data_IF_028710129113
#
_entry.id   IF_028710129113
#
_cell.length_a   1.000
_cell.length_b   1.000
_cell.length_c   1.000
_cell.angle_alpha   90.00
_cell.angle_beta   90.00
_cell.angle_gamma   90.00
#
_symmetry.space_group_name_H-M   'P 1'
#
loop_
_entity.id
_entity.type
_entity.pdbx_description
1 polymer ?
#
# COMPACT_ATOMS: atom_id res chain seq x y z
N UNK A 1 -1.80 21.19 0.95
CA UNK A 1 -2.20 20.51 0.99
C UNK A 1 -3.09 19.69 0.19
N UNK A 2 -3.50 17.97 0.13
CA UNK A 2 -4.38 17.43 -1.08
C UNK A 2 -4.71 16.01 0.17
N UNK A 3 -5.80 15.21 -0.47
CA UNK A 3 -5.82 14.07 -0.34
C UNK A 3 -5.90 13.16 -1.68
N UNK A 4 -5.79 11.95 -1.74
CA UNK A 4 -6.57 11.18 -2.70
C UNK A 4 -7.98 10.09 -2.20
N UNK A 5 -8.50 10.01 -2.37
CA UNK A 5 -9.56 8.93 -2.84
C UNK A 5 -9.72 8.12 -3.29
N UNK A 6 -9.37 6.85 -2.85
CA UNK A 6 -9.29 5.31 -3.56
C UNK A 6 -10.37 4.87 -3.58
N UNK A 7 -11.17 4.58 -4.62
CA UNK A 7 -12.37 3.84 -5.18
C UNK A 7 -12.06 2.46 -5.25
N UNK A 8 -12.25 1.30 -4.59
CA UNK A 8 -12.08 0.27 -4.99
C UNK A 8 -13.20 -0.30 -6.09
N UNK A 9 -13.10 -1.44 -6.73
CA UNK A 9 -13.81 -1.60 -7.91
C UNK A 9 -14.83 -2.78 -7.28
N UNK A 10 -15.97 -2.13 -7.60
CA UNK A 10 -16.74 -3.04 -7.23
C UNK A 10 -17.39 -4.21 -8.42
N UNK A 11 -18.50 -5.37 -7.74
CA UNK A 11 -18.40 -6.25 -8.38
C UNK A 11 -19.97 -5.47 -9.75
N UNK A 12 -20.11 -5.89 -10.63
CA UNK A 12 -21.00 -5.27 -11.85
C UNK A 12 -22.37 -6.53 -12.19
N UNK A 13 -21.79 -7.66 -11.45
CA UNK A 13 -22.29 -9.21 -12.16
C UNK A 13 -22.57 -9.43 -13.80
N UNK A 14 -21.82 -8.46 -14.35
CA UNK A 14 -21.54 -8.85 -15.37
C UNK A 14 -20.59 -10.07 -15.82
N UNK A 15 -20.16 -10.87 -16.39
CA UNK A 15 -19.13 -11.94 -16.43
C UNK A 15 -18.38 -11.53 -17.50
N UNK A 16 -17.23 -10.98 -17.00
CA UNK A 16 -15.93 -10.37 -17.65
C UNK A 16 -14.32 -10.42 -17.16
N UNK A 17 -13.79 -10.77 -18.13
CA UNK A 17 -12.63 -10.79 -17.16
C UNK A 17 -11.31 -9.93 -17.75
N UNK A 18 -10.42 -9.61 -17.70
CA UNK A 18 -9.27 -9.30 -18.39
C UNK A 18 -7.35 -9.60 -17.47
N UNK A 19 -6.70 -10.07 -18.60
CA UNK A 19 -5.45 -10.45 -18.15
C UNK A 19 -4.76 -9.27 -18.91
N UNK A 20 -3.73 -8.59 -17.62
CA UNK A 20 -2.72 -7.66 -18.22
C UNK A 20 -1.04 -7.69 -17.89
N UNK A 21 -0.59 -8.08 -18.90
CA UNK A 21 0.94 -8.32 -19.03
C UNK A 21 1.48 -7.10 -19.06
N UNK A 22 2.79 -6.42 -18.40
CA UNK A 22 3.27 -5.44 -18.50
C UNK A 22 5.25 -5.80 -18.35
N UNK A 23 5.94 -5.04 -19.22
CA UNK A 23 6.95 -5.44 -18.98
C UNK A 23 7.50 -4.30 -19.34
N UNK A 24 9.08 -3.52 -18.84
CA UNK A 24 9.60 -2.23 -18.58
C UNK A 24 10.75 -2.53 -18.04
N UNK A 25 11.48 -1.59 -18.21
CA UNK A 25 13.15 -1.08 -18.24
C UNK A 25 13.27 -1.72 -16.52
N UNK A 26 14.36 -1.78 -16.20
CA UNK A 26 14.70 -2.40 -14.55
C UNK A 26 13.70 -3.69 -14.17
N UNK A 27 14.18 -4.63 -15.33
CA UNK A 27 13.29 -5.94 -15.13
C UNK A 27 11.85 -5.31 -14.43
N UNK A 28 11.18 -4.80 -15.03
CA UNK A 28 9.81 -4.83 -14.54
C UNK A 28 8.88 -5.77 -15.18
N UNK A 29 8.64 -6.54 -14.42
CA UNK A 29 7.33 -7.84 -14.85
C UNK A 29 6.37 -7.41 -14.12
N UNK A 30 5.28 -7.16 -14.33
CA UNK A 30 4.30 -7.43 -13.69
C UNK A 30 3.07 -8.06 -14.47
N UNK A 31 2.39 -8.82 -14.03
CA UNK A 31 0.68 -9.59 -14.45
C UNK A 31 -0.17 -9.03 -13.16
N UNK A 32 -1.33 -8.80 -13.87
CA UNK A 32 -2.65 -8.37 -13.43
C UNK A 32 -3.79 -9.38 -14.07
N UNK A 33 -5.35 -9.84 -13.09
CA UNK A 33 -6.39 -10.08 -13.28
C UNK A 33 -7.15 -9.81 -12.85
N UNK A 34 -8.62 -9.29 -13.69
CA UNK A 34 -9.58 -8.69 -13.10
C UNK A 34 -10.64 -9.42 -13.54
N UNK A 35 -11.52 -10.04 -12.36
CA UNK A 35 -12.40 -11.15 -12.98
C UNK A 35 -14.22 -10.77 -12.38
N UNK A 36 -14.79 -9.80 -13.05
CA UNK A 36 -16.07 -9.86 -12.50
C UNK A 36 -17.37 -10.87 -12.81
N UNK A 37 -18.23 -11.19 -12.10
CA UNK A 37 -19.45 -12.20 -12.35
C UNK A 37 -20.41 -12.53 -10.99
N UNK A 38 -21.09 -13.29 -11.60
CA UNK A 38 -22.32 -13.95 -10.47
C UNK A 38 -21.73 -15.05 -9.70
N UNK A 39 -22.42 -15.67 -9.03
CA UNK A 39 -21.82 -16.16 -7.83
C UNK A 39 -23.58 -17.48 -8.45
N UNK A 40 -24.81 -16.91 -8.19
CA UNK A 40 -25.95 -16.79 -8.31
C UNK A 40 -26.48 -16.56 -9.80
N UNK A 41 -27.56 -17.43 -10.71
CA UNK A 41 -28.30 -16.91 -11.71
C UNK A 41 -29.19 -15.77 -11.71
N UNK A 42 -29.49 -15.38 -9.95
CA UNK A 42 -29.82 -14.50 -9.72
C UNK A 42 -29.72 -13.06 -9.89
N UNK A 43 -28.39 -12.69 -9.76
CA UNK A 43 -27.64 -11.23 -9.79
C UNK A 43 -27.69 -10.53 -8.45
N UNK A 44 -28.07 -11.71 -7.41
CA UNK A 44 -28.44 -12.01 -5.81
C UNK A 44 -26.60 -11.79 -5.12
N UNK A 45 -26.15 -12.54 -5.55
CA UNK A 45 -24.71 -12.99 -4.98
C UNK A 45 -23.45 -13.03 -6.19
N UNK A 46 -22.96 -11.38 -6.00
CA UNK A 46 -21.88 -11.50 -7.53
C UNK A 46 -20.50 -10.76 -6.85
N UNK A 47 -19.49 -11.21 -7.31
CA UNK A 47 -18.15 -11.25 -7.21
C UNK A 47 -16.99 -10.31 -8.33
N UNK A 48 -16.10 -9.46 -7.45
CA UNK A 48 -14.92 -9.39 -8.24
C UNK A 48 -14.12 -9.98 -7.58
N UNK A 49 -12.89 -9.80 -8.39
CA UNK A 49 -11.32 -10.74 -8.00
C UNK A 49 -10.53 -9.53 -8.71
N UNK A 50 -9.42 -9.25 -7.60
CA UNK A 50 -8.41 -8.69 -8.36
C UNK A 50 -7.22 -9.39 -7.80
N UNK A 51 -6.51 -9.87 -8.75
CA UNK A 51 -5.08 -10.33 -8.04
C UNK A 51 -3.55 -9.44 -9.16
N UNK A 52 -3.05 -9.18 -8.66
CA UNK A 52 -1.68 -8.51 -9.41
C UNK A 52 0.00 -8.91 -8.33
N UNK A 53 0.65 -9.21 -9.09
CA UNK A 53 2.02 -9.61 -9.40
C UNK A 53 2.66 -8.88 -9.68
N UNK A 54 4.13 -8.34 -9.20
CA UNK A 54 5.24 -7.54 -9.85
C UNK A 54 6.34 -7.70 -9.05
N UNK A 55 7.38 -7.93 -10.01
CA UNK A 55 8.33 -7.52 -10.16
C UNK A 55 9.37 -6.48 -10.44
N UNK A 56 10.34 -5.94 -9.75
CA UNK A 56 11.23 -5.19 -10.53
C UNK A 56 12.12 -4.89 -9.69
N UNK A 57 13.49 -4.05 -10.52
CA UNK A 57 14.78 -3.48 -9.79
C UNK A 57 14.24 -1.81 -10.04
N UNK A 58 15.48 -1.29 -9.76
CA UNK A 58 15.39 0.48 -9.64
C UNK A 58 16.76 0.81 -10.97
N UNK A 59 17.05 1.95 -11.03
CA UNK A 59 17.74 2.59 -11.37
C UNK A 59 19.40 2.32 -10.05
N UNK A 60 18.90 2.62 -9.55
CA UNK A 60 20.45 2.43 -7.93
C UNK A 60 20.33 0.56 -8.19
N UNK A 61 22.02 0.35 -8.53
CA UNK A 61 22.08 -0.83 -8.15
C UNK A 61 21.57 -1.54 -6.81
N UNK A 62 21.36 -3.21 -6.84
CA UNK A 62 20.77 -3.72 -6.03
C UNK A 62 19.02 -3.39 -5.52
N UNK A 63 18.59 -2.60 -5.44
CA UNK A 63 17.81 -2.20 -5.23
C UNK A 63 15.91 -2.95 -5.99
N UNK A 64 15.43 -3.64 -5.33
CA UNK A 64 14.41 -4.12 -5.91
C UNK A 64 13.25 -3.93 -5.34
N UNK A 65 12.14 -4.82 -5.75
CA UNK A 65 10.88 -4.86 -5.32
C UNK A 65 10.17 -5.75 -5.58
N UNK A 66 9.35 -6.54 -4.94
CA UNK A 66 8.55 -7.73 -5.00
C UNK A 66 7.12 -7.72 -4.41
N UNK A 67 5.96 -7.14 -5.09
CA UNK A 67 4.50 -7.25 -4.98
C UNK A 67 3.32 -8.45 -5.56
N UNK A 68 2.88 -8.25 -4.32
CA UNK A 68 1.89 -9.36 -4.49
C UNK A 68 0.19 -8.30 -3.74
N UNK A 69 -0.66 -8.77 -4.83
CA UNK A 69 -2.41 -7.99 -4.61
C UNK A 69 -3.02 -9.17 -4.48
N UNK A 70 -4.00 -9.51 -3.51
CA UNK A 70 -5.49 -9.94 -4.00
C UNK A 70 -6.15 -9.43 -3.39
N UNK A 71 -7.38 -9.33 -4.20
CA UNK A 71 -8.71 -8.31 -3.85
C UNK A 71 -9.94 -8.95 -4.13
N UNK A 72 -10.30 -9.96 -3.67
CA UNK A 72 -11.75 -10.46 -3.67
C UNK A 72 -12.63 -8.94 -3.06
N UNK A 73 -14.24 -8.79 -3.85
CA UNK A 73 -14.90 -8.42 -3.42
C UNK A 73 -16.37 -9.17 -3.34
N UNK A 74 -17.49 -9.10 -2.42
CA UNK A 74 -18.45 -10.19 -2.75
C UNK A 74 -19.37 -9.09 -2.43
N UNK A 75 -20.70 -8.62 -3.07
CA UNK A 75 -21.95 -7.95 -2.88
C UNK A 75 -22.97 -8.98 -3.09
N UNK A 76 -24.24 -8.72 -1.56
CA UNK A 76 -24.95 -10.20 -1.47
C UNK A 76 -26.01 -8.83 -1.76
N UNK A 77 -27.00 -8.85 -2.59
CA UNK A 77 -28.18 -8.09 -2.94
C UNK A 77 -29.62 -8.81 -2.30
N UNK A 78 -29.68 -8.28 -1.33
CA UNK A 78 -31.25 -8.54 -0.30
C UNK A 78 -32.22 -8.50 -1.09
N UNK A 79 -32.33 -7.45 -1.69
CA UNK A 79 -33.41 -7.00 -2.67
C UNK A 79 -32.77 -5.75 -3.34
N UNK A 80 -34.36 -4.97 -3.92
CA UNK A 80 -33.66 -3.99 -5.17
C UNK A 80 -33.01 -2.77 -4.50
N UNK A 81 -33.35 -2.76 -2.92
CA UNK A 81 -32.94 -1.61 -2.28
C UNK A 81 -31.72 -1.29 -1.06
N UNK A 82 -31.55 -3.02 -1.02
CA UNK A 82 -30.70 -3.46 0.25
C UNK A 82 -29.56 -3.88 -0.04
N UNK A 83 -28.22 -3.82 -0.07
CA UNK A 83 -27.11 -4.35 -0.68
C UNK A 83 -26.41 -4.85 1.00
N UNK A 84 -25.17 -5.14 0.85
CA UNK A 84 -24.51 -5.90 1.53
C UNK A 84 -23.08 -5.90 0.66
N UNK A 85 -22.34 -5.35 0.74
CA UNK A 85 -20.94 -5.69 0.62
C UNK A 85 -19.56 -6.02 1.31
N UNK A 86 -18.87 -6.56 1.14
CA UNK A 86 -17.33 -7.65 1.93
C UNK A 86 -16.21 -7.19 0.48
N UNK A 87 -15.86 -6.59 1.27
CA UNK A 87 -14.16 -6.68 0.45
C UNK A 87 -13.02 -7.04 1.64
N UNK A 88 -12.42 -7.68 0.97
CA UNK A 88 -10.85 -7.78 1.07
C UNK A 88 -9.67 -7.43 0.72
N UNK A 89 -8.88 -7.12 1.29
CA UNK A 89 -7.77 -6.98 0.23
C UNK A 89 -6.27 -7.63 1.30
N UNK A 90 -5.45 -8.16 0.53
CA UNK A 90 -4.12 -8.16 1.16
C UNK A 90 -2.87 -8.01 0.37
N UNK A 91 -1.97 -7.72 0.73
CA UNK A 91 -0.88 -6.63 -0.26
C UNK A 91 0.11 -7.39 0.68
N UNK A 92 0.84 -7.81 -0.29
CA UNK A 92 2.30 -8.19 0.32
C UNK A 92 3.20 -7.74 -0.37
N UNK A 93 4.82 -7.48 0.51
CA UNK A 93 6.08 -6.68 -0.34
C UNK A 93 6.81 -7.15 0.11
N UNK A 94 8.01 -7.55 -0.83
CA UNK A 94 9.23 -7.41 -0.14
C UNK A 94 10.18 -7.10 -1.26
N UNK A 95 11.32 -5.88 -0.71
CA UNK A 95 12.07 -5.31 -0.90
C UNK A 95 13.58 -4.55 -0.08
N UNK A 96 13.99 -4.64 -1.08
CA UNK A 96 15.71 -3.97 -0.84
C UNK A 96 15.83 -3.01 -1.53
N UNK A 97 15.95 -2.06 -0.10
CA UNK A 97 15.38 -0.15 -0.72
C UNK A 97 17.03 0.28 -0.80
N UNK A 98 17.08 1.20 -0.97
CA UNK A 98 18.73 2.30 -0.85
C UNK A 98 19.00 3.03 0.46
N UNK A 99 18.11 2.30 1.58
CA UNK A 99 18.05 3.08 2.38
C UNK A 99 17.80 4.52 2.44
N UNK A 100 18.60 5.69 3.34
CA UNK A 100 18.47 7.00 2.66
C UNK A 100 19.20 7.48 1.94
N UNK A 101 19.78 8.36 1.94
CA UNK A 101 20.27 9.53 0.79
C UNK A 101 21.78 9.64 1.66
N UNK A 102 22.54 9.64 0.28
CA UNK A 102 24.17 10.04 0.77
C UNK A 102 24.40 11.30 -0.35
N UNK A 103 25.05 12.32 0.34
CA UNK A 103 25.59 13.12 -0.79
C UNK A 103 27.16 13.40 -1.04
N UNK A 104 27.93 14.05 -1.66
CA UNK A 104 29.45 13.88 -1.36
C UNK A 104 30.01 14.91 -0.79
N UNK A 105 31.32 14.23 -0.07
CA UNK A 105 32.53 14.85 0.64
C UNK A 105 32.29 16.63 0.23
N UNK A 106 32.68 16.68 -0.96
CA UNK A 106 33.21 17.60 -1.95
C UNK A 106 32.42 18.87 -2.48
N UNK A 107 31.61 17.91 -3.13
CA UNK A 107 30.62 19.15 -3.85
C UNK A 107 29.06 18.54 -4.13
N UNK A 108 28.37 19.07 -4.63
CA UNK A 108 27.21 19.44 -5.33
C UNK A 108 27.24 18.20 -6.55
N UNK A 109 26.68 17.29 -7.04
CA UNK A 109 26.53 16.49 -8.14
C UNK A 109 27.96 16.38 -8.53
N UNK A 110 28.79 15.71 -7.40
CA UNK A 110 30.01 15.11 -7.67
C UNK A 110 30.41 14.14 -8.45
N UNK A 111 30.93 13.87 -9.79
CA UNK A 111 31.11 13.01 -11.16
C UNK A 111 31.75 12.07 -10.90
N UNK A 112 32.46 11.93 -9.50
CA UNK A 112 32.96 10.39 -8.90
C UNK A 112 32.27 9.81 -8.19
N UNK A 113 31.43 10.03 -7.68
CA UNK A 113 29.94 9.11 -6.99
C UNK A 113 28.70 8.77 -8.20
N UNK A 114 29.24 7.37 -8.58
CA UNK A 114 28.53 6.70 -9.74
C UNK A 114 26.59 7.01 -9.51
N UNK A 115 25.75 7.25 -10.47
CA UNK A 115 24.26 7.93 -10.45
C UNK A 115 23.94 6.53 -9.91
N UNK A 116 23.93 5.20 -9.91
CA UNK A 116 23.46 4.26 -9.45
C UNK A 116 23.98 3.53 -8.10
N UNK A 117 24.90 4.30 -8.00
CA UNK A 117 25.12 3.81 -6.52
C UNK A 117 24.33 3.29 -5.18
N UNK A 118 24.45 2.48 -5.01
CA UNK A 118 23.59 2.12 -3.44
C UNK A 118 24.38 2.33 -2.21
N UNK A 119 23.40 3.10 -1.70
CA UNK A 119 23.84 3.48 -0.30
C UNK A 119 23.58 1.97 1.03
N UNK A 120 23.02 1.05 0.42
CA UNK A 120 22.90 0.05 1.44
C UNK A 120 23.28 -1.01 1.33
N UNK A 121 23.41 -2.45 1.72
CA UNK A 121 23.92 -3.59 1.70
C UNK A 121 23.32 -4.60 0.98
N UNK A 122 24.31 -4.94 0.61
CA UNK A 122 23.36 -6.08 -0.85
C UNK A 122 22.78 -7.32 0.50
N UNK A 123 23.68 -7.85 0.93
CA UNK A 123 23.45 -8.63 2.21
C UNK A 123 22.44 -8.73 2.74
N UNK A 124 21.92 -7.43 3.16
CA UNK A 124 21.08 -7.00 3.80
C UNK A 124 19.25 -7.91 3.69
N UNK A 125 18.58 -8.73 4.68
CA UNK A 125 17.81 -8.48 5.09
C UNK A 125 16.43 -8.00 4.51
N UNK A 126 15.87 -8.95 3.00
CA UNK A 126 14.92 -7.72 2.12
C UNK A 126 13.44 -7.44 3.25
N UNK A 127 13.30 -6.04 3.56
CA UNK A 127 11.96 -5.51 4.51
C UNK A 127 11.13 -6.28 3.69
N UNK A 128 9.78 -6.88 4.60
CA UNK A 128 8.89 -6.93 4.21
C UNK A 128 7.36 -6.31 4.92
N UNK A 129 6.85 -6.67 4.01
CA UNK A 129 5.63 -5.57 4.22
C UNK A 129 4.32 -6.53 3.86
N UNK A 130 3.24 -6.49 5.33
CA UNK A 130 1.68 -7.24 4.99
C UNK A 130 1.37 -6.56 5.51
N UNK A 131 -0.05 -6.36 4.48
CA UNK A 131 -1.36 -5.20 4.97
C UNK A 131 -2.76 -6.34 4.61
N UNK A 132 -3.10 -6.11 5.80
CA UNK A 132 -4.36 -6.32 5.02
C UNK A 132 -5.80 -5.41 5.36
N UNK A 133 -6.25 -5.43 4.62
CA UNK A 133 -7.66 -4.75 4.77
C UNK A 133 -8.97 -5.20 4.42
N UNK A 134 -10.06 -5.13 5.56
CA UNK A 134 -11.13 -5.63 5.75
C UNK A 134 -12.76 -4.46 5.48
N UNK A 135 -13.53 -4.59 4.31
CA UNK A 135 -14.74 -3.81 4.51
C UNK A 135 -15.88 -4.11 4.41
N UNK A 136 -17.02 -3.88 4.94
CA UNK A 136 -18.62 -4.28 5.27
C UNK A 136 -19.16 -3.11 5.22
N UNK A 137 -19.75 -3.16 3.93
CA UNK A 137 -20.53 -2.35 3.63
C UNK A 137 -22.26 -2.89 3.73
N UNK A 138 -22.77 -1.92 4.23
CA UNK A 138 -24.66 -1.97 3.80
C UNK A 138 -25.01 -0.71 3.68
N UNK A 139 -25.53 -0.92 2.50
CA UNK A 139 -25.95 0.22 1.52
C UNK A 139 -27.62 0.10 1.60
N UNK A 140 -28.21 0.93 1.92
CA UNK A 140 -29.96 1.34 1.46
C UNK A 140 -30.80 2.28 0.96
N UNK A 141 -31.22 1.72 0.40
CA UNK A 141 -32.40 3.42 -0.46
C UNK A 141 -33.52 3.43 0.38
N UNK A 142 -33.67 3.90 1.61
CA UNK A 142 -34.86 3.92 2.22
C UNK A 142 -36.10 4.53 1.53
N UNK A 143 -36.01 5.47 1.09
CA UNK A 143 -37.15 5.99 -0.65
C UNK A 143 -36.23 6.51 -1.57
N UNK A 144 -37.44 7.21 -2.64
CA UNK A 144 -36.22 7.82 -3.86
C UNK A 144 -36.01 9.07 -3.50
N UNK A 145 -35.32 9.87 -2.00
CA UNK A 145 -34.98 11.00 -1.84
C UNK A 145 -33.69 10.82 -0.68
N UNK A 146 -33.83 9.45 0.07
CA UNK A 146 -33.11 9.30 1.01
C UNK A 146 -32.39 7.73 0.96
N UNK A 147 -31.23 7.90 1.51
CA UNK A 147 -30.49 6.57 1.33
C UNK A 147 -29.36 6.48 3.00
N UNK A 148 -29.11 4.99 3.66
CA UNK A 148 -28.91 5.13 4.38
C UNK A 148 -27.56 3.94 4.04
N UNK A 149 -26.56 4.66 4.39
CA UNK A 149 -25.27 3.84 4.47
C UNK A 149 -24.21 3.20 5.87
N UNK A 150 -23.74 2.57 5.81
CA UNK A 150 -23.18 1.53 7.34
C UNK A 150 -21.80 1.35 6.72
N UNK A 151 -21.11 1.15 7.22
CA UNK A 151 -19.63 1.04 6.73
C UNK A 151 -18.72 0.78 8.32
N UNK A 152 -18.06 -0.78 8.24
CA UNK A 152 -17.17 -0.98 8.82
C UNK A 152 -15.56 -1.97 8.75
N UNK A 153 -14.74 -1.22 8.61
CA UNK A 153 -13.38 -1.34 8.34
C UNK A 153 -12.12 -1.62 9.42
N UNK A 154 -11.76 -2.73 9.06
CA UNK A 154 -10.70 -3.24 10.04
C UNK A 154 -9.29 -3.51 9.13
N UNK A 155 -8.11 -2.91 9.22
CA UNK A 155 -6.90 -3.11 8.96
C UNK A 155 -6.07 -3.30 9.85
N UNK A 156 -4.93 -4.76 8.91
CA UNK A 156 -3.84 -4.53 9.83
C UNK A 156 -2.57 -4.95 9.08
N UNK A 157 -1.53 -3.78 9.73
CA UNK A 157 -0.29 -4.02 9.02
C UNK A 157 1.01 -4.71 10.15
N UNK A 158 1.73 -5.27 9.24
CA UNK A 158 3.25 -5.81 9.75
C UNK A 158 4.15 -5.24 8.52
N UNK A 159 5.20 -4.57 9.22
CA UNK A 159 6.84 -4.40 8.34
C UNK A 159 7.64 -4.60 9.29
N UNK A 160 8.39 -5.30 8.69
CA UNK A 160 9.78 -5.63 9.19
C UNK A 160 11.00 -5.28 8.40
N UNK A 161 11.43 -4.38 8.47
CA UNK A 161 12.66 -4.06 7.52
C UNK A 161 14.03 -3.77 8.24
N UNK A 162 15.15 -3.44 7.09
CA UNK A 162 16.21 -3.51 7.96
C UNK A 162 16.48 -1.84 7.01
N UNK A 163 17.50 -0.81 7.46
CA UNK A 163 18.09 0.02 6.99
C UNK A 163 19.23 0.46 7.20
N UNK A 164 20.01 0.94 6.75
CA UNK A 164 21.41 1.43 7.05
C UNK A 164 21.24 3.35 7.30
N UNK A 165 22.02 3.35 7.95
CA UNK A 165 22.22 4.91 8.39
C UNK A 165 23.47 5.55 7.93
N UNK A 166 23.79 6.72 7.76
CA UNK A 166 25.35 7.23 7.63
C UNK A 166 25.27 7.66 9.22
N UNK A 167 26.74 7.62 9.53
CA UNK A 167 27.07 7.96 10.73
C UNK A 167 27.60 9.16 10.49
N UNK A 168 29.00 9.09 9.46
CA UNK A 168 29.79 10.64 9.13
C UNK A 168 30.21 10.22 7.62
N UNK A 169 31.12 11.08 7.32
CA UNK A 169 31.59 11.24 5.80
C UNK A 169 32.67 11.56 6.28
N UNK A 170 33.79 11.06 5.49
CA UNK A 170 34.74 11.80 5.56
C UNK A 170 35.36 12.31 4.16
N UNK A 171 36.41 13.29 4.27
CA UNK A 171 36.67 13.66 2.90
C UNK A 171 36.86 12.78 1.56
N UNK A 172 37.62 12.15 2.06
CA UNK A 172 38.00 10.87 0.94
C UNK A 172 36.76 10.26 0.65
N UNK A 173 35.71 10.43 1.07
CA UNK A 173 34.56 9.53 0.47
C UNK A 173 34.08 8.35 1.72
N UNK A 174 34.96 8.07 2.85
CA UNK A 174 34.71 7.16 3.47
C UNK A 174 33.29 7.17 4.39
N UNK A 175 32.50 6.17 4.82
CA UNK A 175 31.36 6.01 5.00
C UNK A 175 30.82 5.28 5.40
N UNK A 176 31.03 4.81 7.36
CA UNK A 176 30.65 4.08 8.55
C UNK A 176 29.23 4.04 8.47
N UNK A 177 28.39 3.09 8.45
CA UNK A 177 27.20 3.33 8.73
C UNK A 177 26.71 2.41 9.46
N UNK A 178 25.59 2.77 10.35
CA UNK A 178 25.09 2.01 11.38
C UNK A 178 23.82 1.18 10.47
N UNK A 179 23.32 -0.16 11.05
CA UNK A 179 21.94 -0.74 10.52
C UNK A 179 20.69 -0.50 12.16
N UNK A 180 19.74 -0.09 10.96
CA UNK A 180 18.70 0.11 12.16
C UNK A 180 17.69 -1.29 11.88
N UNK A 181 17.04 -1.90 12.26
CA UNK A 181 15.73 -2.80 12.42
C UNK A 181 14.49 -1.94 12.93
N UNK A 182 13.64 -2.23 12.27
CA UNK A 182 12.49 -1.70 12.32
C UNK A 182 11.15 -2.92 12.49
N UNK A 183 10.30 -3.21 13.39
CA UNK A 183 9.16 -4.19 13.78
C UNK A 183 8.03 -3.49 14.25
N UNK A 184 7.30 -3.29 12.67
CA UNK A 184 5.80 -2.29 13.26
C UNK A 184 5.37 -3.29 13.35
N UNK A 185 3.85 -3.19 14.25
CA UNK A 185 2.46 -3.79 13.73
C UNK A 185 1.55 -3.14 14.21
N UNK A 186 0.49 -2.55 13.25
CA UNK A 186 -0.52 -1.74 13.08
C UNK A 186 -1.98 -2.63 13.21
N UNK A 187 -2.90 -2.29 13.86
CA UNK A 187 -4.44 -2.63 14.16
C UNK A 187 -5.44 -1.63 14.00
N UNK A 188 -5.66 -1.01 13.16
CA UNK A 188 -7.03 -0.33 13.05
C UNK A 188 -8.16 -0.17 12.73
N UNK A 189 -9.32 -0.23 13.59
CA UNK A 189 -11.10 -0.38 13.56
C UNK A 189 -11.54 1.35 13.07
N UNK A 190 -12.53 0.94 12.42
CA UNK A 190 -13.47 2.09 12.15
C UNK A 190 -14.45 1.83 11.91
N UNK A 191 -15.34 2.48 12.28
CA UNK A 191 -16.98 2.36 11.62
C UNK A 191 -17.46 3.73 11.79
N UNK A 192 -18.60 3.50 10.67
CA UNK A 192 -19.12 4.62 10.37
C UNK A 192 -20.74 4.82 9.85
N UNK A 193 -21.85 5.18 9.91
CA UNK A 193 -23.09 5.49 9.68
C UNK A 193 -23.25 7.03 9.23
N UNK A 194 -23.95 6.76 8.11
CA UNK A 194 -24.58 8.30 7.37
C UNK A 194 -26.28 7.91 6.98
N UNK A 195 -26.99 8.89 7.19
CA UNK A 195 -27.76 9.10 6.05
C UNK A 195 -27.48 10.57 4.79
N UNK A 196 -28.06 10.32 4.15
CA UNK A 196 -28.04 11.55 2.44
C UNK A 196 -29.24 11.48 1.92
N UNK A 197 -29.74 12.52 1.85
CA UNK A 197 -30.66 12.82 1.01
C UNK A 197 -30.61 13.97 0.40
N UNK A 198 -31.88 14.40 0.08
CA UNK A 198 -32.63 15.55 -1.02
C UNK A 198 -33.80 16.15 -0.56
N UNK A 199 -34.08 17.13 -0.22
CA UNK A 199 -35.24 17.92 -0.08
C UNK A 199 -35.62 19.15 -0.16
N UNK A 200 -36.91 19.72 -0.25
CA UNK A 200 -37.33 20.96 -1.26
C UNK A 200 -38.40 22.05 -0.23
N UNK A 201 -37.70 23.19 -0.13
CA UNK A 201 -38.22 23.52 0.63
C UNK A 201 -38.84 25.09 -0.65
N UNK A 202 -39.86 24.79 -0.69
CA UNK A 202 -40.63 26.00 -2.09
C UNK A 202 -39.78 25.67 -3.32
N UNK A 203 -38.98 26.60 -4.03
CA UNK A 203 -37.37 26.72 -4.84
C UNK A 203 -36.42 26.01 -4.71
N UNK A 204 -36.21 25.98 -3.43
CA UNK A 204 -34.84 25.69 -2.49
C UNK A 204 -34.76 24.01 -2.69
N UNK A 205 -33.54 23.63 -3.19
CA UNK A 205 -32.99 22.29 -3.16
C UNK A 205 -32.34 21.83 -1.86
N UNK A 206 -31.82 21.13 -0.74
CA UNK A 206 -31.14 20.88 0.26
C UNK A 206 -30.82 18.86 -0.17
N UNK A 207 -29.13 19.44 0.10
CA UNK A 207 -28.83 17.99 -0.24
C UNK A 207 -28.30 17.88 0.82
N UNK A 208 -28.24 17.04 1.92
CA UNK A 208 -28.50 16.69 3.45
C UNK A 208 -27.50 15.53 3.34
N UNK A 209 -25.75 15.41 4.22
CA UNK A 209 -25.73 14.42 4.63
C UNK A 209 -25.61 14.73 5.77
N UNK A 210 -25.10 13.42 6.75
CA UNK A 210 -25.61 13.72 7.82
C UNK A 210 -25.02 11.97 8.59
N UNK A 211 -24.19 12.17 9.32
CA UNK A 211 -23.22 10.63 10.33
C UNK A 211 -22.52 11.07 11.14
N UNK A 212 -22.20 9.98 11.78
CA UNK A 212 -21.75 9.19 12.64
C UNK A 212 -20.23 8.56 12.51
N UNK A 213 -18.59 8.88 12.68
CA UNK A 213 -17.77 8.33 12.37
C UNK A 213 -16.97 7.95 13.97
N UNK A 214 -16.50 6.37 14.15
CA UNK A 214 -15.93 6.08 15.03
C UNK A 214 -14.52 5.32 14.78
N UNK A 215 -13.22 5.62 15.20
CA UNK A 215 -12.05 4.92 15.17
C UNK A 215 -11.44 4.79 15.76
N UNK A 216 -10.39 3.47 16.18
CA UNK A 216 -9.48 3.10 17.02
C UNK A 216 -8.04 2.57 16.53
N UNK A 217 -7.05 3.39 16.92
CA UNK A 217 -6.04 2.94 15.72
C UNK A 217 -4.72 2.04 17.24
N UNK A 218 -4.45 1.48 16.97
CA UNK A 218 -3.23 0.67 17.75
C UNK A 218 -1.47 0.70 16.86
N UNK A 219 -1.13 1.37 17.46
CA UNK A 219 0.24 1.43 16.82
C UNK A 219 1.79 0.68 17.92
N UNK A 220 2.18 -0.15 16.97
CA UNK A 220 3.46 -0.67 18.23
C UNK A 220 4.41 -0.79 17.05
N UNK A 221 5.76 -0.44 17.29
CA UNK A 221 6.63 0.00 16.54
C UNK A 221 8.36 -0.46 17.70
N UNK A 222 9.23 -1.56 17.53
CA UNK A 222 10.23 -1.29 17.77
C UNK A 222 11.56 -1.10 17.15
N UNK A 223 11.76 -0.34 17.12
CA UNK A 223 13.08 0.76 16.33
C UNK A 223 14.32 0.40 17.00
N UNK A 224 14.47 -0.60 17.84
CA UNK A 224 15.85 -1.00 18.24
C UNK A 224 17.01 -1.37 16.98
N UNK A 225 17.96 -0.57 16.99
CA UNK A 225 18.97 0.22 17.70
C UNK A 225 19.67 -0.63 16.47
N UNK A 226 20.64 0.66 16.23
CA UNK A 226 21.91 0.95 15.38
C UNK A 226 22.52 -0.43 16.50
N UNK A 227 23.00 -1.80 15.64
CA UNK A 227 24.16 -2.20 15.13
C UNK A 227 25.64 -1.76 14.54
N UNK A 228 26.50 -1.34 15.42
CA UNK A 228 27.37 -0.61 15.13
C UNK A 228 28.10 -0.61 13.87
N UNK A 229 28.35 -2.03 13.23
CA UNK A 229 28.91 -2.44 12.17
C UNK A 229 28.46 -3.43 11.26
N UNK A 230 28.57 -2.88 9.89
CA UNK A 230 27.64 -3.77 8.53
C UNK A 230 29.29 -4.35 8.33
N UNK A 231 29.16 -5.46 8.19
CA UNK A 231 30.56 -6.22 7.38
C UNK A 231 30.92 -5.42 6.19
N UNK A 232 32.10 -5.36 5.97
CA UNK A 232 32.56 -4.81 4.93
C UNK A 232 32.66 -2.98 5.19
N UNK A 233 31.83 -2.60 6.04
CA UNK A 233 32.43 -0.69 6.62
C UNK A 233 34.02 -0.75 7.14
N UNK A 234 33.82 0.48 6.82
CA UNK A 234 33.08 1.86 6.34
C UNK A 234 33.28 1.36 4.45
N UNK A 235 32.02 1.85 3.95
CA UNK A 235 32.02 1.98 2.52
C UNK A 235 32.53 3.23 2.25
N UNK A 236 33.27 3.20 0.98
CA UNK A 236 33.32 4.59 0.27
C UNK A 236 32.74 4.64 -1.28
N UNK A 237 32.15 5.91 -0.85
CA UNK A 237 31.59 6.35 -2.12
C UNK A 237 32.08 6.70 -3.60
N UNK A 238 33.34 6.55 -3.28
CA UNK A 238 34.03 6.87 -5.10
C UNK A 238 34.48 5.21 -5.33
N UNK A 239 34.51 4.00 -4.67
CA UNK A 239 34.81 2.74 -4.90
C UNK A 239 33.81 1.73 -4.14
N UNK A 240 32.69 1.69 -4.03
CA UNK A 240 31.63 0.95 -3.54
C UNK A 240 32.65 -0.31 -3.46
N UNK A 241 32.71 -1.03 -1.73
CA UNK A 241 33.08 -2.75 -1.64
C UNK A 241 32.19 -2.77 -0.68
N UNK A 242 30.98 -4.16 -1.08
CA UNK A 242 30.19 -4.19 -0.05
C UNK A 242 30.95 -5.85 0.10
N UNK A 243 29.97 -5.73 1.92
CA UNK A 243 30.24 -7.15 2.50
C UNK A 243 29.23 -8.34 2.09
#
# INVERSE_FOLDING_TARGET
>A
GGFYNVVTKKPTGNTKGSVTLNTGSFDLYRGAVDLDGRITKSNKLIYRLNVAGQKKKFFTKYNNSNRLVVAPVLTYNIDSLTAITAEYTFQGSSYLSNGNYTFSPKEFADPGIANDFFYGDPGMEPGKLRDHSAYLYFDRKLNDKWKFHAQAAYFNFDMKATSTWLNYMTAEGSMPRYYSTADEHGENKFGQFSFNGEERTGTIRHRILAGVDYGNKKFWGDFSSLLPVIPGDPLNVYNPVYG
#
